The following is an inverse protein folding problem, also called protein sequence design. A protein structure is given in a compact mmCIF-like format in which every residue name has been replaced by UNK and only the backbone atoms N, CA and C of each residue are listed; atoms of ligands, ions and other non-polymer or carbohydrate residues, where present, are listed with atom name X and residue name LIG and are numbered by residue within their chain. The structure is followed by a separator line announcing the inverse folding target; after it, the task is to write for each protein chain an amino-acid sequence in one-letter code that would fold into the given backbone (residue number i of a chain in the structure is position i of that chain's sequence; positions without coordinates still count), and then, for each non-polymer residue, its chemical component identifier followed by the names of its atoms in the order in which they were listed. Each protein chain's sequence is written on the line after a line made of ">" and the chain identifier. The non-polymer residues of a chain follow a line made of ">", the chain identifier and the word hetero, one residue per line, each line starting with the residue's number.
data_IF_916186646189
#
_entry.id   IF_916186646189
#
_cell.length_a   1.000
_cell.length_b   1.000
_cell.length_c   1.000
_cell.angle_alpha   90.00
_cell.angle_beta   90.00
_cell.angle_gamma   90.00
#
_symmetry.space_group_name_H-M   'P 1'
#
loop_
_entity.id
_entity.type
_entity.pdbx_description
1 polymer ?
#
# COMPACT_ATOMS: atom_id res chain seq x y z
N UNK A 1 11.64 45.45 48.90
CA UNK A 1 11.70 45.27 47.28
C UNK A 1 12.27 44.73 46.44
N UNK A 2 13.81 44.20 46.61
CA UNK A 2 14.43 43.12 46.05
C UNK A 2 14.90 42.12 46.03
N UNK A 3 14.00 40.95 47.25
CA UNK A 3 12.96 39.98 47.63
C UNK A 3 12.22 39.72 46.88
N UNK A 4 10.97 40.69 46.56
CA UNK A 4 9.56 40.51 46.16
C UNK A 4 9.99 39.93 44.45
N UNK A 5 11.16 41.02 43.76
CA UNK A 5 11.48 40.47 42.47
C UNK A 5 11.97 38.89 42.03
N UNK A 6 12.92 39.23 43.01
CA UNK A 6 13.52 37.49 42.74
C UNK A 6 12.20 36.38 43.00
N UNK A 7 11.45 36.53 43.89
CA UNK A 7 10.28 35.28 43.78
C UNK A 7 9.57 35.50 42.33
N UNK A 8 9.12 36.63 41.82
CA UNK A 8 8.19 36.89 40.67
C UNK A 8 9.01 36.06 39.76
N UNK A 9 10.47 36.46 39.66
CA UNK A 9 11.21 35.45 38.57
C UNK A 9 11.21 34.40 38.56
N UNK A 10 11.68 33.83 39.93
CA UNK A 10 11.54 32.24 40.35
C UNK A 10 9.98 31.45 39.64
N UNK A 11 9.27 32.26 40.18
CA UNK A 11 7.65 31.82 39.69
C UNK A 11 7.27 31.74 38.53
N UNK A 12 8.02 32.84 37.38
CA UNK A 12 7.55 32.73 36.18
C UNK A 12 9.03 31.99 35.41
N UNK A 13 10.11 31.57 36.08
CA UNK A 13 10.95 30.49 35.35
C UNK A 13 10.30 29.18 35.26
N UNK A 14 9.65 29.16 36.79
CA UNK A 14 8.66 27.70 36.57
C UNK A 14 7.66 27.29 35.97
N UNK A 15 6.93 28.65 34.85
CA UNK A 15 5.97 28.01 34.09
C UNK A 15 6.61 27.45 33.07
N UNK A 16 7.97 28.01 32.58
CA UNK A 16 8.16 27.75 31.35
C UNK A 16 8.96 26.29 31.13
N UNK A 17 8.70 25.73 32.07
CA UNK A 17 9.12 24.23 32.21
C UNK A 17 8.54 23.14 32.23
N UNK A 18 6.63 23.77 32.73
CA UNK A 18 5.63 23.18 32.72
C UNK A 18 5.02 23.00 31.11
N UNK A 19 5.73 23.12 29.77
CA UNK A 19 5.40 23.36 28.32
C UNK A 19 6.18 21.79 27.85
N UNK A 20 6.53 20.79 28.09
CA UNK A 20 6.20 19.89 27.42
C UNK A 20 5.26 18.87 28.08
N UNK A 21 4.38 18.75 27.14
CA UNK A 21 3.28 18.07 27.68
C UNK A 21 4.24 16.72 26.63
N UNK A 22 4.91 15.67 27.23
CA UNK A 22 4.60 14.61 26.64
C UNK A 22 3.65 13.89 25.70
N UNK A 23 2.60 14.26 24.97
CA UNK A 23 2.02 13.35 23.88
C UNK A 23 2.76 12.64 23.39
N UNK A 24 3.09 11.88 24.02
CA UNK A 24 4.26 10.43 23.81
C UNK A 24 3.56 10.12 22.07
N UNK A 25 4.07 10.66 21.57
CA UNK A 25 3.83 10.49 19.84
C UNK A 25 5.31 10.91 19.28
N UNK A 26 6.32 10.13 20.25
CA UNK A 26 7.17 9.26 20.11
C UNK A 26 7.87 8.94 18.26
N UNK A 27 6.81 9.39 17.59
CA UNK A 27 7.08 9.25 15.86
C UNK A 27 7.24 7.62 15.86
N UNK A 28 6.17 7.00 16.65
CA UNK A 28 6.68 5.30 16.71
C UNK A 28 5.18 4.98 16.28
N UNK A 29 5.07 4.90 14.75
CA UNK A 29 3.63 4.28 14.32
C UNK A 29 3.04 3.42 15.51
N UNK A 30 1.85 3.59 15.73
CA UNK A 30 1.25 2.69 17.03
C UNK A 30 1.16 1.13 16.38
N UNK A 31 2.09 0.38 16.40
CA UNK A 31 1.89 -1.19 16.04
C UNK A 31 0.94 -1.35 14.62
N UNK A 32 -0.04 -0.30 14.23
CA UNK A 32 -1.20 -0.70 13.12
C UNK A 32 -0.13 -0.62 11.33
N UNK A 33 0.23 -1.86 11.35
CA UNK A 33 0.37 -2.33 10.23
C UNK A 33 -0.83 -1.82 8.90
N UNK A 34 -0.05 -0.70 8.21
CA UNK A 34 -0.92 0.37 7.10
C UNK A 34 -0.46 -0.24 5.43
N UNK A 35 -1.70 -1.28 4.99
CA UNK A 35 -0.69 -1.95 3.62
C UNK A 35 -1.70 -0.99 2.46
N UNK A 36 -1.06 -0.57 1.76
CA UNK A 36 -1.32 0.10 0.53
C UNK A 36 -0.58 -0.40 -0.90
N UNK A 37 -1.06 0.19 -2.04
CA UNK A 37 -0.33 0.27 -3.49
C UNK A 37 0.40 1.76 -3.56
N UNK A 38 1.60 1.60 -3.30
CA UNK A 38 2.48 2.12 -3.94
C UNK A 38 2.34 2.81 -4.96
N UNK A 39 1.81 2.79 -5.99
CA UNK A 39 1.24 3.15 -7.49
C UNK A 39 0.08 2.98 -7.90
N UNK A 40 -0.75 3.69 -7.91
CA UNK A 40 -2.07 3.69 -8.36
C UNK A 40 -2.95 3.43 -9.83
N UNK A 41 -1.40 3.23 -10.52
CA UNK A 41 -1.77 2.74 -12.15
C UNK A 41 -0.68 2.19 -12.13
N UNK A 42 -0.55 1.25 -13.62
CA UNK A 42 0.41 0.18 -13.91
C UNK A 42 -0.04 0.32 -15.18
N UNK A 43 0.82 0.52 -16.44
CA UNK A 43 1.03 -0.14 -17.48
C UNK A 43 1.53 -0.91 -17.95
N UNK A 44 0.48 -1.84 -19.02
CA UNK A 44 1.54 -2.91 -19.79
C UNK A 44 0.90 -2.67 -21.41
N UNK A 45 1.52 -2.59 -22.00
CA UNK A 45 1.46 -2.32 -23.52
C UNK A 45 2.11 -4.00 -24.24
N UNK A 46 0.96 -4.70 -23.87
CA UNK A 46 0.67 -6.05 -24.89
C UNK A 46 1.46 -5.91 -26.82
N UNK A 47 1.19 -4.61 -26.89
CA UNK A 47 1.03 -4.65 -28.62
C UNK A 47 2.53 -4.65 -29.00
N UNK A 48 3.74 -4.25 -27.75
CA UNK A 48 4.85 -4.15 -28.06
C UNK A 48 5.62 -5.62 -27.85
N UNK A 49 5.07 -6.69 -27.29
CA UNK A 49 5.84 -7.88 -27.14
C UNK A 49 5.77 -8.53 -28.28
N UNK A 50 6.39 -9.86 -28.27
CA UNK A 50 6.39 -10.51 -29.60
C UNK A 50 5.39 -11.72 -29.94
N UNK A 51 4.64 -12.05 -30.68
CA UNK A 51 3.67 -12.77 -31.21
C UNK A 51 3.60 -14.05 -30.06
N UNK A 52 4.83 -14.83 -29.90
CA UNK A 52 5.81 -15.90 -29.16
C UNK A 52 4.35 -15.40 -28.06
N UNK A 53 4.84 -14.23 -27.18
CA UNK A 53 4.21 -13.94 -25.49
C UNK A 53 2.93 -13.98 -25.66
N UNK A 54 2.40 -14.93 -25.33
CA UNK A 54 0.91 -15.48 -25.21
C UNK A 54 0.30 -15.25 -23.70
N UNK A 55 1.19 -15.19 -23.09
CA UNK A 55 0.50 -14.89 -20.93
C UNK A 55 1.93 -13.53 -20.99
N UNK A 56 1.49 -12.98 -20.21
CA UNK A 56 2.25 -11.58 -19.43
C UNK A 56 2.19 -11.86 -18.06
N UNK A 57 3.08 -11.27 -17.45
CA UNK A 57 2.68 -11.25 -15.72
C UNK A 57 3.26 -10.33 -15.21
N UNK A 58 2.07 -9.54 -14.78
CA UNK A 58 2.17 -8.14 -14.24
C UNK A 58 2.72 -8.44 -12.65
N UNK A 59 3.41 -8.00 -11.88
CA UNK A 59 3.58 -7.75 -10.44
C UNK A 59 3.15 -6.65 -10.10
N UNK A 60 2.11 -6.40 -9.62
CA UNK A 60 1.42 -5.33 -8.87
C UNK A 60 2.27 -5.29 -7.53
N UNK A 61 2.65 -4.14 -7.43
CA UNK A 61 3.89 -4.20 -5.22
C UNK A 61 2.24 -3.57 -4.93
N UNK A 62 2.55 -4.07 -3.75
CA UNK A 62 1.99 -3.78 -2.55
C UNK A 62 2.86 -3.80 -1.30
N UNK A 63 2.87 -3.24 -0.67
CA UNK A 63 3.72 -1.96 0.32
C UNK A 63 3.13 -2.34 1.79
N UNK A 64 3.66 -2.25 2.82
CA UNK A 64 3.47 -2.16 4.44
C UNK A 64 4.29 -0.98 5.09
N UNK A 65 3.18 0.10 5.45
CA UNK A 65 4.08 1.48 5.98
C UNK A 65 4.26 0.80 7.53
N UNK A 66 5.30 1.19 8.02
CA UNK A 66 6.06 0.64 9.36
C UNK A 66 7.37 0.23 9.10
N UNK A 67 6.71 -1.32 10.58
CA UNK A 67 7.90 -2.35 10.56
C UNK A 67 7.79 -3.42 9.81
N UNK A 68 9.04 -3.99 9.20
CA UNK A 68 8.65 -5.20 8.38
C UNK A 68 7.44 -6.01 8.95
N UNK A 69 7.12 -6.94 7.73
CA UNK A 69 5.44 -8.03 8.03
C UNK A 69 5.97 -8.76 9.76
N UNK A 70 4.70 -9.52 9.77
CA UNK A 70 5.70 -10.75 10.83
C UNK A 70 4.97 -11.90 10.04
N UNK A 71 5.71 -12.73 10.50
CA UNK A 71 5.40 -14.47 9.97
C UNK A 71 4.00 -14.30 9.63
N UNK A 72 3.84 -15.34 8.42
CA UNK A 72 2.20 -15.46 8.28
C UNK A 72 1.18 -13.85 8.09
N UNK A 73 2.13 -12.99 7.90
CA UNK A 73 1.06 -11.72 7.52
C UNK A 73 0.53 -11.71 6.02
N UNK A 74 -0.91 -11.79 5.83
CA UNK A 74 -1.59 -12.10 4.76
C UNK A 74 -2.46 -10.53 4.76
N UNK A 75 -2.78 -10.21 3.32
CA UNK A 75 -3.19 -9.44 3.38
C UNK A 75 -4.47 -9.97 1.72
N UNK A 76 -5.50 -9.59 2.35
CA UNK A 76 -7.03 -9.80 1.25
C UNK A 76 -7.03 -9.14 -0.24
N UNK A 77 -6.87 -9.71 -1.17
CA UNK A 77 -7.26 -8.95 -2.40
C UNK A 77 -8.42 -9.45 -3.41
N UNK A 78 -9.08 -8.14 -3.68
CA UNK A 78 -10.13 -8.01 -4.63
C UNK A 78 -10.24 -7.35 -6.06
N UNK A 79 -10.69 -8.15 -7.06
CA UNK A 79 -10.90 -7.23 -8.09
C UNK A 79 -11.95 -6.47 -8.25
N UNK A 80 -12.59 -5.26 -8.49
CA UNK A 80 -13.69 -3.92 -8.16
C UNK A 80 -14.43 -4.60 -9.53
N UNK A 81 -15.14 -5.19 -9.47
CA UNK A 81 -16.12 -5.10 -11.06
C UNK A 81 -16.57 -4.29 -11.57
N UNK A 82 -16.80 -2.77 -10.85
CA UNK A 82 -17.35 -1.95 -11.35
C UNK A 82 -16.24 -0.83 -11.91
N UNK A 83 -15.14 -0.72 -11.38
CA UNK A 83 -14.02 -0.17 -12.44
C UNK A 83 -12.97 -0.89 -13.15
N UNK A 84 -13.68 -2.38 -13.18
CA UNK A 84 -12.49 -3.22 -14.13
C UNK A 84 -13.19 -3.18 -15.67
N UNK A 85 -12.78 -2.79 -16.42
CA UNK A 85 -13.36 -3.08 -17.79
C UNK A 85 -12.73 -4.05 -18.65
N UNK A 86 -11.81 -4.63 -18.38
CA UNK A 86 -11.22 -6.19 -18.43
C UNK A 86 -12.47 -7.50 -18.17
N UNK A 87 -12.51 -8.12 -19.61
CA UNK A 87 -13.19 -9.03 -19.47
C UNK A 87 -12.69 -10.26 -18.62
N UNK A 88 -13.50 -11.20 -17.77
CA UNK A 88 -12.86 -12.64 -17.18
C UNK A 88 -12.04 -13.43 -18.09
N UNK A 89 -11.96 -13.29 -19.42
CA UNK A 89 -11.01 -14.12 -20.31
C UNK A 89 -9.95 -13.83 -20.54
N UNK A 90 -9.65 -12.29 -20.23
CA UNK A 90 -8.31 -11.41 -20.40
C UNK A 90 -7.66 -11.61 -19.45
N UNK A 91 -7.64 -12.24 -18.22
CA UNK A 91 -6.32 -12.72 -17.54
C UNK A 91 -6.77 -13.61 -16.66
N UNK A 92 -5.89 -14.77 -16.04
CA UNK A 92 -6.12 -15.41 -15.05
C UNK A 92 -6.49 -15.43 -13.72
N UNK A 93 -7.11 -16.26 -13.15
CA UNK A 93 -7.74 -15.98 -11.91
C UNK A 93 -6.39 -15.21 -10.76
N UNK A 94 -6.85 -13.92 -10.34
CA UNK A 94 -6.10 -13.68 -9.58
C UNK A 94 -5.91 -14.05 -8.00
N UNK A 95 -5.14 -14.08 -7.17
CA UNK A 95 -4.83 -14.48 -5.99
C UNK A 95 -5.54 -13.93 -5.13
N UNK A 96 -6.61 -14.29 -4.48
CA UNK A 96 -7.52 -13.65 -2.82
C UNK A 96 -6.84 -13.25 -2.09
N UNK A 97 -5.86 -13.82 -2.04
CA UNK A 97 -4.63 -13.74 -0.60
C UNK A 97 -3.51 -13.69 -1.43
N UNK A 98 -2.33 -12.42 -0.34
CA UNK A 98 -0.95 -12.94 -0.64
C UNK A 98 -0.22 -12.57 0.69
N UNK A 99 0.65 -13.84 1.10
CA UNK A 99 1.53 -13.34 2.35
C UNK A 99 2.84 -12.54 1.64
N UNK A 100 2.94 -11.72 2.69
CA UNK A 100 4.56 -11.50 2.98
C UNK A 100 5.24 -11.99 3.40
N UNK A 101 6.64 -12.32 2.88
CA UNK A 101 7.53 -12.65 3.71
C UNK A 101 8.04 -12.00 4.77
N UNK A 102 8.71 -12.63 6.47
CA UNK A 102 9.01 -12.21 7.20
C UNK A 102 10.29 -11.11 7.15
N UNK A 103 9.98 -9.88 8.02
CA UNK A 103 10.42 -8.83 7.94
C UNK A 103 10.59 -7.47 6.39
N UNK A 104 9.44 -8.40 5.20
CA UNK A 104 9.75 -8.00 3.75
C UNK A 104 8.60 -6.47 4.38
N UNK A 105 9.09 -5.34 3.62
CA UNK A 105 7.66 -4.21 3.79
C UNK A 105 7.20 -4.27 2.26
N UNK A 106 7.20 -4.87 1.06
CA UNK A 106 6.19 -4.94 -0.09
C UNK A 106 6.78 -6.40 -0.39
N UNK A 107 5.52 -7.03 -1.03
CA UNK A 107 4.97 -8.10 -1.45
C UNK A 107 4.48 -7.83 -2.92
N UNK A 108 4.14 -8.78 -3.83
CA UNK A 108 3.64 -8.48 -5.19
C UNK A 108 2.21 -9.59 -5.43
N UNK A 109 1.49 -9.00 -6.26
CA UNK A 109 0.12 -9.88 -6.61
C UNK A 109 0.17 -9.85 -7.95
N UNK A 110 0.49 -11.01 -8.50
CA UNK A 110 0.93 -11.54 -10.00
C UNK A 110 -0.53 -11.43 -10.58
N UNK A 111 -0.52 -10.47 -11.72
CA UNK A 111 -1.38 -10.43 -12.58
C UNK A 111 -1.21 -11.06 -13.85
N UNK A 112 -1.57 -12.45 -13.90
CA UNK A 112 -1.25 -12.92 -15.62
C UNK A 112 -2.67 -12.36 -16.83
N UNK A 113 -1.84 -11.42 -17.43
CA UNK A 113 -2.55 -11.33 -18.28
C UNK A 113 -2.81 -12.44 -19.69
N UNK A 114 -3.90 -12.45 -20.27
CA UNK A 114 -4.11 -13.93 -21.42
C UNK A 114 -3.81 -13.00 -22.86
N UNK A 115 -2.59 -12.56 -23.32
CA UNK A 115 -3.02 -12.15 -24.94
C UNK A 115 -3.44 -12.52 -26.02
N UNK A 116 -3.81 -14.16 -25.72
CA UNK A 116 -4.53 -14.80 -26.57
C UNK A 116 -6.18 -14.93 -27.00
N UNK A 117 -6.57 -13.78 -25.52
CA UNK A 117 -7.62 -13.73 -25.72
C UNK A 117 -8.04 -12.67 -26.17
N UNK A 118 -7.27 -11.74 -26.55
CA UNK A 118 -7.30 -10.12 -27.13
C UNK A 118 -7.25 -10.50 -28.73
N UNK A 119 -9.19 -10.39 -29.37
CA UNK A 119 -9.21 -10.15 -30.28
C UNK A 119 -9.09 -8.69 -31.32
N UNK A 120 -8.99 -7.84 -30.29
CA UNK A 120 -9.08 -6.40 -30.79
C UNK A 120 -7.87 -6.16 -31.88
N UNK A 121 -8.57 -5.86 -32.90
CA UNK A 121 -7.23 -5.22 -34.30
C UNK A 121 -7.38 -3.53 -33.90
N UNK A 122 -7.73 -2.96 -33.14
CA UNK A 122 -7.77 -1.77 -32.64
C UNK A 122 -7.00 -1.31 -31.13
N UNK A 123 -6.26 -0.40 -31.26
CA UNK A 123 -5.85 0.18 -29.90
C UNK A 123 -6.63 0.14 -28.69
N UNK A 124 -7.14 -0.88 -27.84
CA UNK A 124 -8.33 -1.14 -27.10
C UNK A 124 -7.51 -1.28 -25.31
N UNK A 125 -7.63 0.01 -24.67
CA UNK A 125 -7.49 0.38 -23.13
C UNK A 125 -8.52 -0.87 -22.49
N UNK A 126 -8.02 -2.16 -22.10
CA UNK A 126 -7.93 -2.86 -20.63
C UNK A 126 -7.58 -2.17 -19.44
N UNK A 127 -8.82 -2.14 -18.27
CA UNK A 127 -8.43 -1.90 -17.22
C UNK A 127 -8.80 -2.86 -16.19
N UNK A 128 -7.93 -3.67 -15.31
CA UNK A 128 -7.94 -4.42 -13.93
C UNK A 128 -7.97 -3.43 -12.98
N UNK A 129 -8.63 -3.55 -11.59
CA UNK A 129 -9.14 -2.46 -10.81
C UNK A 129 -8.52 -3.28 -9.65
N UNK A 130 -7.96 -3.05 -9.08
CA UNK A 130 -7.63 -3.97 -7.53
C UNK A 130 -7.84 -3.36 -6.41
N UNK A 131 -8.76 -3.79 -5.07
CA UNK A 131 -8.79 -3.64 -4.12
C UNK A 131 -8.07 -4.08 -3.00
N UNK A 132 -7.58 -3.79 -1.83
CA UNK A 132 -6.98 -4.51 -0.72
C UNK A 132 -8.19 -4.09 0.33
N UNK A 133 -9.02 -5.45 1.07
CA UNK A 133 -9.69 -5.59 2.12
C UNK A 133 -8.65 -5.46 3.15
N UNK A 134 -9.66 -4.34 3.99
CA UNK A 134 -9.07 -4.19 5.52
C UNK A 134 -8.80 -5.70 6.17
N UNK A 135 -7.72 -6.01 6.87
CA UNK A 135 -7.67 -6.86 7.47
C UNK A 135 -7.33 -6.50 9.27
N UNK A 136 -7.29 -7.22 9.83
CA UNK A 136 -7.42 -7.06 11.35
C UNK A 136 -6.30 -7.34 12.39
N UNK A 137 -4.98 -6.41 11.35
CA UNK A 137 -3.83 -6.05 11.79
C UNK A 137 -3.51 -4.33 12.32
#
# INVERSE_FOLDING_TARGET
>A
MKKSILYQIFILLGILIAGCDENGDDGYYDNAYRVYFPKTSMLCKLGTEPATVTRYTVNVPVSILGLGAKEGMKVKVKVDPQKTTAGSDLYATIPEEIEFKKDSIVTYIPVELLRDNITSEKDTTFQICLTLVANEY
#
